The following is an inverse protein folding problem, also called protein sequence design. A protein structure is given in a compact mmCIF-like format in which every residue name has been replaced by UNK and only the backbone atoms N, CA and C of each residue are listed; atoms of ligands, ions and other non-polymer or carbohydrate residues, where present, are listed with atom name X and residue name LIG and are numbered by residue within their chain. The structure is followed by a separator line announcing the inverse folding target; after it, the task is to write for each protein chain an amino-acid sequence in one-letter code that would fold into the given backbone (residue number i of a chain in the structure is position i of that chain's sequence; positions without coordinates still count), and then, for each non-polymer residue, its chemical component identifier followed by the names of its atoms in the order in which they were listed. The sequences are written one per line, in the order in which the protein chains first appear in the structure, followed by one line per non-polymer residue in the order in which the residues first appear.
data_IF_492728212653
#
_entry.id   IF_492728212653
#
_cell.length_a   1.000
_cell.length_b   1.000
_cell.length_c   1.000
_cell.angle_alpha   90.00
_cell.angle_beta   90.00
_cell.angle_gamma   90.00
#
_symmetry.space_group_name_H-M   'P 1'
#
loop_
_entity.id
_entity.type
_entity.pdbx_description
1 polymer ?
#
# COMPACT_ATOMS: atom_id res chain seq x y z
N UNK A 1 -23.16 64.35 -9.75
CA UNK A 1 -23.91 63.03 -9.57
C UNK A 1 -22.99 62.16 -9.74
N UNK A 2 -23.09 60.82 -8.60
CA UNK A 2 -22.27 59.91 -8.10
C UNK A 2 -21.19 59.02 -9.05
N UNK A 3 -20.22 59.27 -9.42
CA UNK A 3 -19.41 58.18 -10.36
C UNK A 3 -18.72 57.20 -9.11
N UNK A 4 -18.37 58.28 -7.72
CA UNK A 4 -17.69 57.25 -6.81
C UNK A 4 -18.26 55.89 -6.50
N UNK A 5 -19.51 55.91 -6.71
CA UNK A 5 -20.64 54.65 -5.62
C UNK A 5 -20.63 53.33 -6.78
N UNK A 6 -20.15 53.32 -8.07
CA UNK A 6 -20.12 52.70 -9.06
C UNK A 6 -18.40 51.70 -9.22
N UNK A 7 -17.64 52.22 -8.79
CA UNK A 7 -16.32 52.07 -8.77
C UNK A 7 -16.08 51.34 -7.23
N UNK A 8 -16.45 51.85 -6.08
CA UNK A 8 -16.31 50.89 -4.93
C UNK A 8 -17.42 49.90 -5.40
N UNK A 9 -18.50 49.39 -5.66
CA UNK A 9 -19.21 48.32 -5.98
C UNK A 9 -18.59 46.76 -7.17
N UNK A 10 -17.45 47.39 -7.78
CA UNK A 10 -17.14 46.90 -8.74
C UNK A 10 -15.52 46.26 -7.89
N UNK A 11 -14.92 47.33 -7.78
CA UNK A 11 -13.69 46.40 -6.31
C UNK A 11 -14.45 45.43 -5.37
N UNK A 12 -15.35 45.35 -4.97
CA UNK A 12 -15.63 44.86 -3.70
C UNK A 12 -15.81 43.25 -4.61
N UNK A 13 -16.95 43.08 -5.91
CA UNK A 13 -17.32 42.21 -6.68
C UNK A 13 -16.34 41.45 -6.73
N UNK A 14 -15.05 41.97 -7.44
CA UNK A 14 -13.60 41.32 -7.72
C UNK A 14 -12.91 40.61 -6.62
N UNK A 15 -13.04 41.61 -5.38
CA UNK A 15 -11.97 40.61 -3.74
C UNK A 15 -13.08 39.85 -3.77
N UNK A 16 -14.49 39.59 -3.83
CA UNK A 16 -15.58 38.62 -3.58
C UNK A 16 -15.25 37.26 -4.73
N UNK A 17 -15.06 37.68 -5.39
CA UNK A 17 -14.76 36.63 -6.32
C UNK A 17 -13.61 36.25 -6.54
N UNK A 18 -12.43 37.08 -6.15
CA UNK A 18 -10.90 36.38 -6.46
C UNK A 18 -10.76 35.40 -4.85
N UNK A 19 -11.54 35.89 -3.85
CA UNK A 19 -11.38 34.95 -2.46
C UNK A 19 -12.40 33.43 -2.54
N UNK A 20 -13.18 33.70 -3.77
CA UNK A 20 -14.41 32.34 -3.56
C UNK A 20 -13.21 31.31 -4.70
N UNK A 21 -12.46 32.25 -6.04
CA UNK A 21 -11.76 31.46 -6.07
C UNK A 21 -10.40 30.53 -5.82
N UNK A 22 -9.95 32.07 -4.72
CA UNK A 22 -9.20 30.66 -4.04
C UNK A 22 -9.41 30.05 -2.69
N UNK A 23 -10.60 30.20 -2.30
CA UNK A 23 -10.92 29.18 -1.28
C UNK A 23 -11.59 27.32 -2.49
N UNK A 24 -12.05 28.01 -3.82
CA UNK A 24 -12.03 26.15 -4.50
C UNK A 24 -10.89 25.74 -4.47
N UNK A 25 -9.50 26.58 -5.19
CA UNK A 25 -8.48 25.68 -5.04
C UNK A 25 -8.07 25.40 -4.20
N UNK A 26 -7.93 26.13 -3.03
CA UNK A 26 -7.53 25.69 -1.74
C UNK A 26 -8.35 24.29 -1.18
N UNK A 27 -9.70 24.12 -1.59
CA UNK A 27 -10.51 22.97 -1.35
C UNK A 27 -10.27 21.83 -2.37
N UNK A 28 -9.89 22.10 -3.28
CA UNK A 28 -9.31 20.99 -5.04
C UNK A 28 -7.92 20.48 -4.15
N UNK A 29 -7.26 21.62 -4.18
CA UNK A 29 -5.70 20.97 -3.56
C UNK A 29 -5.88 20.33 -2.23
N UNK A 30 -6.44 20.66 -1.47
CA UNK A 30 -6.44 19.87 -0.10
C UNK A 30 -7.04 18.09 -0.39
N UNK A 31 -8.23 17.88 -1.00
CA UNK A 31 -9.10 16.78 -1.74
C UNK A 31 -8.24 15.78 -2.55
N UNK A 32 -7.44 16.56 -3.48
CA UNK A 32 -6.16 15.91 -4.08
C UNK A 32 -5.01 15.11 -3.16
N UNK A 33 -4.48 16.05 -2.15
CA UNK A 33 -3.51 15.37 -1.50
C UNK A 33 -4.07 14.61 -0.06
N UNK A 34 -5.49 14.59 0.15
CA UNK A 34 -5.83 13.84 0.81
C UNK A 34 -6.28 12.35 0.05
N UNK A 35 -6.59 12.55 -1.12
CA UNK A 35 -6.80 11.21 -1.89
C UNK A 35 -5.36 10.48 -2.64
N UNK A 36 -4.47 11.46 -2.36
CA UNK A 36 -2.99 10.70 -2.71
C UNK A 36 -2.63 10.57 -1.34
N UNK A 37 -2.69 10.81 -0.55
CA UNK A 37 -2.71 10.39 1.09
C UNK A 37 -2.94 9.10 1.05
N UNK A 38 -4.30 8.87 1.02
CA UNK A 38 -5.11 7.57 1.42
C UNK A 38 -4.18 6.08 0.60
N UNK A 39 -4.43 7.10 -1.13
CA UNK A 39 -3.87 5.76 -1.75
C UNK A 39 -2.37 5.36 -1.44
N UNK A 40 -1.76 6.09 -1.17
CA UNK A 40 -0.36 5.82 0.02
C UNK A 40 0.19 5.30 1.24
N UNK A 41 -1.16 5.37 1.90
CA UNK A 41 -1.36 4.53 3.42
C UNK A 41 -2.20 3.07 2.85
N UNK A 42 -3.27 3.17 2.00
CA UNK A 42 -3.92 1.73 1.43
C UNK A 42 -3.00 0.83 1.45
N UNK A 43 -1.21 0.54 0.41
CA UNK A 43 -0.71 -0.91 0.73
C UNK A 43 -0.32 -0.83 2.14
N UNK A 44 -0.01 0.10 3.05
CA UNK A 44 0.68 -0.07 4.12
C UNK A 44 -0.47 -0.65 5.10
N UNK A 45 -1.78 -0.28 5.11
CA UNK A 45 -3.03 -0.68 5.96
C UNK A 45 -3.33 -2.17 5.97
N UNK A 46 -3.65 -2.61 4.67
CA UNK A 46 -3.87 -3.88 3.81
C UNK A 46 -2.59 -4.47 4.08
N UNK A 47 -1.40 -4.63 3.66
CA UNK A 47 -0.12 -5.16 4.67
C UNK A 47 0.09 -5.23 6.18
N UNK A 48 -0.41 -4.47 6.86
CA UNK A 48 0.05 -4.82 7.95
C UNK A 48 -1.34 -5.67 8.78
N UNK A 49 -2.67 -5.39 8.21
CA UNK A 49 -4.03 -6.31 8.00
C UNK A 49 -3.14 -7.75 7.30
N UNK A 50 -2.72 -8.10 6.69
CA UNK A 50 -2.13 -9.09 6.51
C UNK A 50 -1.37 -10.08 7.31
N UNK A 51 -0.27 -9.12 7.43
CA UNK A 51 0.90 -9.93 8.44
C UNK A 51 0.14 -10.00 9.65
N UNK A 52 -0.77 -9.51 10.43
CA UNK A 52 -1.46 -10.18 11.21
C UNK A 52 -2.50 -11.16 11.01
N UNK A 53 -2.75 -11.22 10.26
CA UNK A 53 -3.54 -12.48 9.96
C UNK A 53 -2.64 -14.07 9.63
N UNK A 54 -1.58 -13.12 8.94
CA UNK A 54 -0.39 -14.91 8.63
C UNK A 54 0.32 -14.84 10.27
N UNK A 55 0.09 -14.15 11.12
CA UNK A 55 0.93 -14.47 12.78
C UNK A 55 -0.32 -14.79 13.35
N UNK A 56 -1.28 -14.47 13.06
CA UNK A 56 -2.50 -15.26 13.89
C UNK A 56 -2.88 -16.56 13.30
N UNK A 57 -2.78 -16.98 12.18
CA UNK A 57 -2.76 -18.29 11.43
C UNK A 57 -1.78 -18.86 12.32
N UNK A 58 -0.10 -18.55 11.75
CA UNK A 58 0.85 -19.28 12.28
C UNK A 58 0.98 -19.87 14.03
N UNK A 59 0.38 -18.18 15.30
CA UNK A 59 0.02 -19.13 16.26
C UNK A 59 -0.93 -20.22 16.59
N UNK A 60 -1.83 -20.38 15.42
CA UNK A 60 -3.06 -21.44 15.57
C UNK A 60 -2.61 -22.69 15.02
N UNK A 61 -1.81 -22.96 14.14
CA UNK A 61 -1.34 -23.85 13.43
C UNK A 61 0.27 -24.57 13.82
N UNK A 62 0.41 -23.49 14.27
CA UNK A 62 2.38 -23.36 14.41
C UNK A 62 3.53 -23.47 12.74
N UNK A 63 2.79 -23.13 12.02
CA UNK A 63 3.18 -22.92 10.47
C UNK A 63 2.57 -21.25 9.81
N UNK A 64 3.28 -21.30 8.62
CA UNK A 64 2.64 -20.08 7.89
C UNK A 64 1.67 -20.64 7.40
N UNK A 65 0.31 -20.03 6.28
CA UNK A 65 -0.30 -21.33 5.23
C UNK A 65 0.22 -21.41 4.14
N UNK A 66 0.07 -21.87 3.68
CA UNK A 66 0.00 -22.47 2.24
C UNK A 66 0.03 -21.69 1.16
N UNK A 67 -0.84 -21.02 1.01
CA UNK A 67 -1.70 -20.40 0.25
C UNK A 67 -2.85 -18.96 0.93
N UNK A 68 -3.20 -18.10 0.33
CA UNK A 68 -4.44 -16.95 0.60
C UNK A 68 -5.67 -17.42 0.70
N UNK A 69 -6.32 -18.61 0.69
CA UNK A 69 -7.08 -19.75 0.19
C UNK A 69 -7.23 -20.63 1.78
N UNK A 70 -6.12 -20.81 2.08
CA UNK A 70 -5.97 -21.71 3.50
C UNK A 70 -6.05 -20.30 4.48
N UNK A 71 -5.82 -19.10 4.40
CA UNK A 71 -5.49 -17.92 5.68
C UNK A 71 -7.07 -17.60 5.41
N UNK A 72 -7.83 -17.14 4.20
CA UNK A 72 -8.93 -17.14 4.37
C UNK A 72 -9.97 -17.86 5.35
N UNK A 73 -9.66 -19.15 4.91
CA UNK A 73 -10.64 -20.39 5.16
C UNK A 73 -10.52 -19.96 7.00
N UNK A 74 -9.41 -20.22 7.73
CA UNK A 74 -8.96 -20.41 9.05
C UNK A 74 -8.98 -18.41 9.93
N UNK A 75 -8.69 -17.15 9.27
CA UNK A 75 -8.36 -16.50 9.98
C UNK A 75 -9.16 -14.91 9.18
N UNK A 76 -9.01 -14.58 8.30
CA UNK A 76 -8.63 -13.71 7.15
C UNK A 76 -10.43 -13.92 6.40
N UNK A 77 -10.93 -13.44 7.33
CA UNK A 77 -12.74 -13.28 6.84
C UNK A 77 -12.92 -12.30 6.26
N UNK A 78 -13.31 -11.40 4.66
CA UNK A 78 -13.27 -10.86 4.28
C UNK A 78 -14.92 -10.96 4.24
N UNK A 79 -15.69 -9.68 3.85
CA UNK A 79 -16.96 -9.80 3.40
C UNK A 79 -17.50 -9.60 2.08
N UNK A 80 -16.49 -9.76 0.93
CA UNK A 80 -16.37 -9.71 -0.53
C UNK A 80 -15.02 -10.73 -0.30
N UNK A 81 -15.32 -11.74 -1.32
CA UNK A 81 -13.89 -12.81 -1.36
C UNK A 81 -13.39 -11.84 -2.40
N UNK A 82 -11.31 -11.70 -2.02
CA UNK A 82 -10.95 -11.10 -2.91
C UNK A 82 -10.69 -12.25 -3.97
N UNK A 83 -9.97 -11.18 -4.71
CA UNK A 83 -9.45 -11.83 -6.28
C UNK A 83 -8.40 -12.67 -6.11
N UNK A 84 -8.39 -14.05 -5.42
CA UNK A 84 -7.10 -14.62 -6.03
C UNK A 84 -6.54 -15.59 -7.23
N UNK A 85 -5.48 -15.08 -7.32
CA UNK A 85 -4.91 -15.84 -8.49
C UNK A 85 -5.32 -17.31 -8.92
N UNK A 86 -5.03 -17.52 -9.48
CA UNK A 86 -5.69 -19.35 -9.85
C UNK A 86 -4.49 -20.22 -9.20
N UNK A 87 -3.31 -20.00 -8.60
CA UNK A 87 -2.25 -20.63 -7.33
C UNK A 87 -2.30 -20.28 -6.18
N UNK A 88 -3.40 -19.56 -5.97
CA UNK A 88 -4.32 -19.03 -4.61
C UNK A 88 -3.00 -17.96 -4.10
N UNK A 89 -1.91 -17.73 -4.35
CA UNK A 89 -0.52 -17.32 -3.95
C UNK A 89 -0.32 -15.86 -4.22
N UNK A 90 -1.47 -15.77 -5.07
CA UNK A 90 -1.25 -13.71 -5.10
C UNK A 90 -2.89 -13.71 -5.17
N UNK A 91 -3.02 -11.96 -4.71
CA UNK A 91 -4.37 -11.34 -4.16
C UNK A 91 -4.29 -10.17 -4.88
N UNK A 92 -4.89 -9.67 -5.87
CA UNK A 92 -5.45 -7.85 -5.99
C UNK A 92 -6.17 -7.19 -5.16
N UNK A 93 -5.53 -6.09 -4.02
CA UNK A 93 -6.36 -5.45 -3.74
C UNK A 93 -5.92 -3.95 -3.81
N UNK A 94 -7.29 -3.23 -4.40
CA UNK A 94 -7.08 -1.80 -4.57
C UNK A 94 -6.01 -1.94 -6.19
N UNK A 95 -5.16 -0.99 -5.82
CA UNK A 95 -3.50 -1.13 -7.08
C UNK A 95 -2.66 -1.82 -6.88
N UNK A 96 -2.78 -2.91 -6.43
CA UNK A 96 -1.57 -3.76 -5.79
C UNK A 96 -2.15 -5.13 -6.05
N UNK A 97 -1.00 -5.79 -6.44
CA UNK A 97 -0.78 -7.51 -6.44
C UNK A 97 -0.04 -7.47 -4.56
N UNK A 98 -0.49 -8.48 -4.58
CA UNK A 98 0.15 -9.18 -3.35
C UNK A 98 0.39 -10.90 -3.78
N UNK A 99 2.10 -10.92 -3.88
CA UNK A 99 2.78 -12.52 -4.37
C UNK A 99 3.19 -12.66 -2.93
N UNK A 100 2.74 -13.92 -2.45
CA UNK A 100 2.84 -14.74 -1.01
C UNK A 100 3.97 -15.83 -1.46
N UNK A 101 5.16 -16.22 -1.03
CA UNK A 101 5.88 -17.64 -1.21
C UNK A 101 5.73 -17.75 0.52
N UNK A 102 5.17 -18.72 0.67
CA UNK A 102 5.66 -19.61 2.49
C UNK A 102 7.27 -20.37 1.94
N UNK A 103 8.04 -20.08 2.81
CA UNK A 103 9.55 -20.34 2.72
C UNK A 103 9.84 -21.63 3.41
N UNK A 104 9.10 -21.64 4.73
CA UNK A 104 9.22 -22.78 5.82
C UNK A 104 8.02 -22.60 6.68
N UNK A 105 7.98 -23.81 7.67
CA UNK A 105 7.31 -23.42 8.92
C UNK A 105 7.23 -22.39 9.50
N UNK A 106 8.49 -21.67 9.72
CA UNK A 106 8.72 -20.27 10.33
C UNK A 106 8.77 -18.96 9.38
N UNK A 107 8.67 -18.95 8.61
CA UNK A 107 9.13 -17.72 7.39
C UNK A 107 8.22 -17.87 6.07
N UNK A 108 7.73 -16.47 5.88
CA UNK A 108 7.10 -16.40 4.31
C UNK A 108 7.43 -14.72 3.87
N UNK A 109 7.42 -14.92 2.92
CA UNK A 109 7.84 -13.62 1.88
C UNK A 109 6.64 -13.12 1.32
N UNK A 110 6.24 -12.24 0.90
CA UNK A 110 5.17 -11.20 0.37
C UNK A 110 6.22 -9.60 -0.46
N UNK A 111 5.86 -10.40 -1.48
CA UNK A 111 5.70 -8.83 -2.81
C UNK A 111 4.68 -7.98 -2.64
N UNK A 112 4.63 -7.01 -2.80
CA UNK A 112 3.45 -5.72 -2.62
C UNK A 112 3.92 -4.74 -3.63
N UNK A 113 2.96 -5.42 -5.20
CA UNK A 113 3.67 -4.71 -6.17
C UNK A 113 2.26 -3.69 -7.22
N UNK A 114 2.80 -2.60 -7.17
CA UNK A 114 1.74 -1.42 -7.96
C UNK A 114 1.40 -2.25 -9.22
N UNK A 115 0.32 -1.48 -9.66
CA UNK A 115 -0.74 -2.10 -10.64
C UNK A 115 -1.07 -1.25 -11.04
N UNK A 116 -2.14 -1.45 -12.47
CA UNK A 116 -2.79 -0.55 -12.80
C UNK A 116 -2.00 0.92 -13.78
N UNK A 117 -2.97 1.94 -13.71
CA UNK A 117 -2.76 3.33 -14.63
C UNK A 117 -1.62 3.89 -14.11
N UNK A 118 -1.48 4.10 -13.14
CA UNK A 118 -0.70 4.37 -11.78
C UNK A 118 0.35 4.05 -11.28
N UNK A 119 0.87 3.04 -12.00
CA UNK A 119 1.59 1.75 -10.96
C UNK A 119 3.24 2.55 -11.03
N UNK A 120 3.94 3.38 -12.23
CA UNK A 120 4.97 3.80 -11.90
C UNK A 120 4.67 5.18 -10.81
N UNK A 121 4.27 5.61 -10.70
CA UNK A 121 4.17 6.36 -9.13
C UNK A 121 4.15 5.53 -7.48
N UNK A 122 3.67 4.39 -7.96
CA UNK A 122 4.05 3.77 -6.93
C UNK A 122 5.28 3.20 -6.12
N UNK A 123 5.00 2.33 -5.22
CA UNK A 123 6.56 1.43 -5.01
C UNK A 123 6.50 -0.15 -4.78
N UNK A 124 7.19 -0.72 -5.16
CA UNK A 124 7.17 -1.98 -4.37
C UNK A 124 7.39 -2.24 -3.33
N UNK A 125 6.66 -3.33 -2.04
CA UNK A 125 7.30 -3.54 -1.13
C UNK A 125 7.74 -5.04 -0.94
N UNK A 126 8.62 -5.35 -0.70
CA UNK A 126 9.13 -6.61 0.41
C UNK A 126 9.35 -7.09 1.63
N UNK A 127 8.24 -8.21 2.16
CA UNK A 127 8.33 -8.30 3.58
C UNK A 127 8.88 -9.60 3.77
N UNK A 128 9.66 -9.73 4.50
CA UNK A 128 10.21 -11.06 5.00
C UNK A 128 9.51 -11.07 6.51
N UNK A 129 8.45 -12.40 6.62
CA UNK A 129 8.05 -12.31 8.09
C UNK A 129 8.05 -13.74 8.63
N UNK A 130 8.79 -13.53 9.88
CA UNK A 130 9.06 -14.45 10.60
C UNK A 130 8.13 -14.26 12.12
N UNK A 131 7.20 -15.02 13.06
CA UNK A 131 6.49 -15.55 14.00
C UNK A 131 6.57 -14.10 14.90
N UNK A 132 7.86 -13.64 14.57
CA UNK A 132 8.10 -12.89 16.40
C UNK A 132 9.11 -11.03 15.61
N UNK A 133 9.37 -11.23 14.25
CA UNK A 133 10.40 -10.29 13.54
C UNK A 133 9.52 -10.10 11.85
N UNK A 134 9.33 -8.86 11.87
CA UNK A 134 9.36 -8.56 10.24
C UNK A 134 10.20 -7.75 9.72
N UNK A 135 11.11 -7.69 8.59
CA UNK A 135 11.65 -6.79 8.18
C UNK A 135 11.02 -6.19 6.85
N UNK A 136 11.24 -5.64 6.50
CA UNK A 136 10.54 -4.56 5.17
C UNK A 136 11.77 -4.00 4.03
N UNK A 137 11.69 -3.96 2.83
CA UNK A 137 12.21 -2.92 1.84
C UNK A 137 11.19 -2.25 1.09
N UNK A 138 11.64 -0.94 0.52
CA UNK A 138 10.48 -0.74 -0.42
C UNK A 138 11.79 0.18 -1.48
N UNK A 139 11.45 -0.49 -2.39
CA UNK A 139 11.74 0.38 -3.86
C UNK A 139 11.11 0.73 -5.30
N UNK A 140 12.21 0.43 -6.01
CA UNK A 140 11.04 1.00 -7.69
C UNK A 140 9.77 0.30 -8.01
N UNK A 141 8.83 0.33 -8.53
CA UNK A 141 7.89 -0.22 -9.03
C UNK A 141 8.20 -1.68 -10.16
N UNK A 142 7.92 -2.77 -9.34
CA UNK A 142 8.19 -3.85 -10.45
C UNK A 142 7.59 -4.19 -10.84
N UNK A 143 7.54 -4.81 -12.07
CA UNK A 143 6.47 -5.82 -12.77
C UNK A 143 6.02 -7.04 -11.94
N UNK A 144 5.03 -7.90 -12.36
CA UNK A 144 4.34 -8.86 -11.23
C UNK A 144 5.73 -9.93 -12.25
N UNK A 145 6.18 -9.84 -13.18
CA UNK A 145 6.51 -10.89 -13.65
C UNK A 145 8.30 -10.75 -13.53
N UNK A 146 8.72 -9.83 -13.20
CA UNK A 146 9.58 -9.44 -12.30
C UNK A 146 9.79 -9.75 -11.26
N UNK A 147 9.09 -9.59 -10.56
CA UNK A 147 9.02 -10.04 -9.08
C UNK A 147 8.33 -11.83 -8.96
N UNK A 148 7.84 -12.81 -9.66
CA UNK A 148 7.79 -13.72 -9.81
C UNK A 148 9.53 -14.43 -9.94
N UNK A 149 10.00 -13.38 -10.86
CA UNK A 149 11.28 -14.21 -11.37
C UNK A 149 12.65 -14.58 -10.14
N UNK A 150 11.90 -13.56 -8.97
CA UNK A 150 12.90 -13.60 -8.14
C UNK A 150 12.65 -14.68 -7.11
N UNK A 151 13.95 -15.41 -6.02
CA UNK A 151 13.58 -16.34 -5.51
C UNK A 151 12.77 -15.81 -4.49
N UNK A 152 11.86 -17.12 -3.46
CA UNK A 152 11.21 -16.50 -2.19
C UNK A 152 11.94 -15.62 -1.42
N UNK A 153 13.36 -16.01 -1.12
CA UNK A 153 14.23 -15.46 -0.11
C UNK A 153 15.10 -15.04 -1.22
N UNK A 154 15.23 -13.23 -1.52
CA UNK A 154 16.16 -12.93 -2.57
C UNK A 154 17.66 -12.20 -1.77
N UNK A 155 18.54 -12.41 -1.98
CA UNK A 155 19.93 -12.49 -1.38
C UNK A 155 19.46 -10.77 -1.40
N UNK A 156 20.35 -10.18 -0.38
CA UNK A 156 20.53 -8.66 0.15
C UNK A 156 20.91 -7.84 -1.41
N UNK A 157 22.09 -8.77 -2.53
CA UNK A 157 22.70 -8.15 -3.67
C UNK A 157 21.29 -7.79 -5.03
N UNK A 158 20.85 -8.95 -4.51
CA UNK A 158 19.58 -9.36 -5.59
C UNK A 158 18.46 -7.85 -5.68
N UNK A 159 18.36 -7.55 -3.78
CA UNK A 159 17.52 -6.40 -3.57
C UNK A 159 18.31 -5.31 -4.05
N UNK A 160 19.42 -5.03 -3.75
CA UNK A 160 19.90 -3.91 -4.07
C UNK A 160 20.40 -3.31 -5.93
N UNK A 161 20.18 -4.24 -6.59
CA UNK A 161 20.01 -4.49 -7.69
C UNK A 161 18.50 -4.29 -8.66
N UNK A 162 17.45 -3.91 -7.86
CA UNK A 162 16.13 -4.13 -8.21
C UNK A 162 16.02 -2.44 -6.96
N UNK A 163 16.91 -1.83 -6.83
CA UNK A 163 16.61 -0.27 -5.95
C UNK A 163 16.22 -0.61 -4.65
N UNK A 164 16.11 -1.71 -4.16
CA UNK A 164 15.25 -2.42 -2.60
C UNK A 164 15.97 -1.54 -1.68
N UNK A 165 15.48 -0.80 -0.61
CA UNK A 165 16.00 -0.08 0.46
C UNK A 165 15.54 -1.29 1.64
N UNK A 166 15.84 -1.44 2.65
CA UNK A 166 15.15 -1.88 3.55
C UNK A 166 15.05 -1.00 4.63
N UNK A 167 14.18 -0.94 5.49
CA UNK A 167 13.58 -0.34 6.40
C UNK A 167 13.27 -0.07 7.45
N UNK A 168 13.95 0.59 8.35
CA UNK A 168 13.75 0.79 9.80
C UNK A 168 12.96 -0.66 10.37
N UNK A 169 13.78 -1.74 11.47
CA UNK A 169 12.26 -2.46 11.99
C UNK A 169 11.51 -1.18 13.03
N UNK A 170 10.37 -1.41 12.80
CA UNK A 170 10.23 -0.99 13.66
C UNK A 170 9.40 -2.21 14.75
N UNK A 171 10.45 -1.99 16.02
CA UNK A 171 10.49 -2.83 17.17
C UNK A 171 9.00 -2.71 17.58
N UNK A 172 7.87 -3.77 17.21
CA UNK A 172 6.94 -3.65 17.90
C UNK A 172 6.80 -4.19 19.46
N UNK A 173 7.30 -3.25 20.05
CA UNK A 173 7.28 -3.02 21.67
C UNK A 173 6.16 -4.08 22.13
N UNK A 174 6.34 -4.51 22.82
CA UNK A 174 5.65 -5.39 23.68
C UNK A 174 4.21 -4.42 24.46
N UNK A 175 3.30 -4.02 23.87
CA UNK A 175 1.86 -3.85 24.46
C UNK A 175 1.02 -4.69 25.04
#
# INVERSE_FOLDING_TARGET
MNASGKTKLRISFFLLGSALAALVVCFASASLIEVWQARQQTPRLAADSLVKALRTHHRQTGRFPADFRELEARVWKHKEPPDFGADGRSLSIANYQYIYHPVDAGACTIWIIPTGPRRDEGATHFLLLYPHSLRRWKGAPLSPDEAKSLPPVPQYREMALFGMTELPQISLARR
#
